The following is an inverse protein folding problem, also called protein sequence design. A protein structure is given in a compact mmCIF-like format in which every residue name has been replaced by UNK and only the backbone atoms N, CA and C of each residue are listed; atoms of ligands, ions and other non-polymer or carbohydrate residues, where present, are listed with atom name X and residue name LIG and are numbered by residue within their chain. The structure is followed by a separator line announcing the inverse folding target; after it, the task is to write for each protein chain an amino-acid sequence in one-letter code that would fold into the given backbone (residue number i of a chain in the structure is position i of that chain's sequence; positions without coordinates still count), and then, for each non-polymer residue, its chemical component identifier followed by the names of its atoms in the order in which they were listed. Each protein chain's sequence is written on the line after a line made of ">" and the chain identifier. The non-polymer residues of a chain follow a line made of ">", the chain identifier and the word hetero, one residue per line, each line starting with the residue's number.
data_IF_080499883115
#
_entry.id   IF_080499883115
#
_cell.length_a   1.000
_cell.length_b   1.000
_cell.length_c   1.000
_cell.angle_alpha   90.00
_cell.angle_beta   90.00
_cell.angle_gamma   90.00
#
_symmetry.space_group_name_H-M   'P 1'
#
loop_
_entity.id
_entity.type
_entity.pdbx_description
1 polymer ?
#
# COMPACT_ATOMS: atom_id res chain seq x y z
N UNK A 1 28.20 -32.86 8.70
CA UNK A 1 27.15 -33.19 8.10
C UNK A 1 26.30 -31.85 7.82
N UNK A 2 26.64 -31.87 6.39
CA UNK A 2 26.09 -30.46 6.11
C UNK A 2 24.33 -30.72 5.93
N UNK A 3 23.54 -29.31 6.27
CA UNK A 3 22.07 -29.24 6.69
C UNK A 3 21.68 -28.80 5.12
N UNK A 4 20.79 -29.81 4.45
CA UNK A 4 20.25 -29.43 3.13
C UNK A 4 19.31 -28.05 3.47
N UNK A 5 19.85 -27.03 2.90
CA UNK A 5 18.90 -26.17 2.82
C UNK A 5 17.79 -25.76 1.64
N UNK A 6 16.51 -26.78 2.17
CA UNK A 6 16.02 -26.61 0.93
C UNK A 6 15.22 -25.12 0.56
N UNK A 7 15.30 -24.90 -0.75
CA UNK A 7 14.98 -23.44 -1.12
C UNK A 7 13.42 -23.23 -1.15
N UNK A 8 12.80 -22.18 -0.31
CA UNK A 8 11.40 -21.92 -0.38
C UNK A 8 10.56 -22.10 -1.64
N UNK A 9 9.24 -22.51 -1.48
CA UNK A 9 8.93 -22.69 -2.87
C UNK A 9 8.69 -21.58 -3.55
N UNK A 10 9.15 -21.66 -4.88
CA UNK A 10 9.47 -20.38 -5.73
C UNK A 10 7.71 -19.84 -6.31
N UNK A 11 6.98 -20.72 -6.00
CA UNK A 11 5.52 -20.37 -6.00
C UNK A 11 4.52 -19.58 -5.22
N UNK A 12 4.97 -18.27 -5.28
CA UNK A 12 4.56 -17.01 -4.81
C UNK A 12 3.51 -16.85 -5.89
N UNK A 13 1.70 -17.01 -6.21
CA UNK A 13 1.02 -16.50 -6.70
C UNK A 13 1.55 -15.24 -7.31
N UNK A 14 1.44 -14.63 -8.53
CA UNK A 14 1.50 -13.48 -8.97
C UNK A 14 1.07 -12.15 -8.31
N UNK A 15 1.24 -11.26 -7.79
CA UNK A 15 0.59 -10.59 -6.90
C UNK A 15 -0.10 -9.56 -7.71
N UNK A 16 -0.54 -9.82 -8.71
CA UNK A 16 -1.46 -9.29 -10.19
C UNK A 16 -2.29 -10.38 -9.77
N UNK A 17 -2.33 -11.19 -9.50
CA UNK A 17 -3.68 -12.26 -9.55
C UNK A 17 -4.81 -11.77 -8.84
N UNK A 18 -4.69 -11.52 -7.89
CA UNK A 18 -5.47 -10.46 -6.57
C UNK A 18 -6.27 -9.53 -7.13
N UNK A 19 -5.47 -8.80 -7.97
CA UNK A 19 -5.52 -7.39 -8.89
C UNK A 19 -6.39 -7.67 -10.28
N UNK A 20 -6.29 -8.45 -10.61
CA UNK A 20 -6.90 -8.92 -12.43
C UNK A 20 -8.04 -10.19 -12.29
N UNK A 21 -8.44 -10.57 -10.70
CA UNK A 21 -10.02 -10.74 -10.54
C UNK A 21 -9.71 -12.67 -10.53
N UNK A 22 -8.56 -13.03 -11.17
CA UNK A 22 -8.33 -14.80 -11.14
C UNK A 22 -8.50 -15.20 -10.17
N UNK A 23 -7.85 -14.56 -8.60
CA UNK A 23 -8.25 -15.36 -7.30
C UNK A 23 -9.33 -14.68 -6.92
N UNK A 24 -10.40 -15.18 -6.02
CA UNK A 24 -11.22 -14.67 -5.55
C UNK A 24 -11.12 -14.40 -4.33
N UNK A 25 -11.68 -12.64 -3.94
CA UNK A 25 -11.09 -12.35 -2.71
C UNK A 25 -12.46 -13.05 -1.48
N UNK A 26 -12.20 -13.53 -0.56
CA UNK A 26 -12.99 -13.85 0.15
C UNK A 26 -13.51 -13.24 1.02
N UNK A 27 -14.86 -13.56 1.51
CA UNK A 27 -15.69 -12.82 2.72
C UNK A 27 -15.04 -12.26 3.70
N UNK A 28 -14.70 -13.56 4.60
CA UNK A 28 -13.80 -13.07 5.80
C UNK A 28 -12.56 -12.33 5.49
N UNK A 29 -11.65 -12.56 4.59
CA UNK A 29 -10.63 -11.77 4.11
C UNK A 29 -11.01 -9.73 4.18
N UNK A 30 -12.30 -9.89 3.25
CA UNK A 30 -12.96 -8.52 3.71
C UNK A 30 -13.51 -7.95 5.20
N UNK A 31 -14.57 -8.79 5.23
CA UNK A 31 -14.79 -8.95 6.64
C UNK A 31 -13.89 -8.25 7.80
N UNK A 32 -12.07 -8.74 7.98
CA UNK A 32 -11.38 -8.57 8.72
C UNK A 32 -10.30 -7.57 8.16
N UNK A 33 -10.15 -6.90 7.08
CA UNK A 33 -10.18 -5.52 6.56
C UNK A 33 -10.47 -4.35 6.61
N UNK A 34 -12.28 -4.90 6.96
CA UNK A 34 -12.66 -3.75 7.09
C UNK A 34 -12.95 -3.15 8.79
N UNK A 35 -12.92 -4.81 9.21
CA UNK A 35 -12.61 -4.20 11.03
C UNK A 35 -11.51 -3.74 11.62
N UNK A 36 -10.34 -3.87 10.66
CA UNK A 36 -8.80 -3.17 10.75
C UNK A 36 -8.59 -1.78 10.71
N UNK A 37 -9.99 -1.18 9.55
CA UNK A 37 -9.75 -0.15 9.28
C UNK A 37 -10.56 1.33 10.21
N UNK A 38 -12.13 0.19 10.69
CA UNK A 38 -12.47 0.91 11.47
C UNK A 38 -11.77 0.63 13.42
N UNK A 39 -10.97 -0.25 13.50
CA UNK A 39 -9.97 -0.22 14.77
C UNK A 39 -9.51 0.63 14.54
N UNK A 40 -8.63 0.86 13.56
CA UNK A 40 -7.41 2.14 13.40
C UNK A 40 -7.96 3.47 13.39
N UNK A 41 -8.74 3.81 12.96
CA UNK A 41 -10.00 4.90 13.46
C UNK A 41 -9.83 5.57 14.79
N UNK A 42 -10.31 4.47 15.30
CA UNK A 42 -11.00 4.44 16.74
C UNK A 42 -9.51 4.70 17.54
N UNK A 43 -8.24 3.83 17.72
CA UNK A 43 -6.96 4.07 17.80
C UNK A 43 -6.36 5.06 17.72
N UNK A 44 -6.49 6.03 16.56
CA UNK A 44 -6.00 7.13 16.45
C UNK A 44 -6.48 8.36 17.30
N UNK A 45 -8.25 8.26 17.56
CA UNK A 45 -8.46 8.78 18.47
C UNK A 45 -9.01 8.55 19.72
N UNK A 46 -8.06 7.72 20.55
CA UNK A 46 -8.65 7.52 21.57
C UNK A 46 -8.42 8.00 22.66
N UNK A 47 -7.52 9.00 22.70
CA UNK A 47 -7.21 10.32 23.69
C UNK A 47 -7.75 11.81 23.44
N UNK A 48 -8.16 12.32 23.78
CA UNK A 48 -8.16 13.98 23.75
C UNK A 48 -7.52 14.92 23.61
N UNK A 49 -6.39 14.15 23.49
CA UNK A 49 -5.26 15.20 22.80
C UNK A 49 -5.22 14.56 21.28
N UNK A 50 -5.34 13.22 20.92
CA UNK A 50 -5.58 12.74 19.75
C UNK A 50 -6.46 12.93 18.81
N UNK A 51 -7.79 13.32 19.90
CA UNK A 51 -9.24 13.80 18.84
C UNK A 51 -9.32 15.28 18.69
N UNK A 52 -7.93 16.22 19.75
CA UNK A 52 -7.97 17.39 19.38
C UNK A 52 -6.99 17.87 18.53
N UNK A 53 -6.32 16.90 17.97
CA UNK A 53 -5.15 16.82 16.91
C UNK A 53 -5.76 16.64 15.50
N UNK A 54 -6.62 15.57 15.52
CA UNK A 54 -7.63 15.14 14.60
C UNK A 54 -8.78 16.08 14.43
N UNK A 55 -9.15 16.98 14.85
CA UNK A 55 -10.21 18.43 14.66
C UNK A 55 -9.46 19.29 14.47
N UNK A 56 -7.79 19.43 14.72
CA UNK A 56 -7.32 20.48 14.22
C UNK A 56 -6.68 20.46 12.35
N UNK A 57 -6.39 19.38 12.24
CA UNK A 57 -6.09 18.69 10.96
C UNK A 57 -7.83 18.61 9.60
N UNK A 58 -8.37 18.25 10.89
CA UNK A 58 -9.58 18.42 9.69
C UNK A 58 -10.07 19.95 9.52
N UNK A 59 -10.22 21.00 10.24
CA UNK A 59 -9.91 22.14 9.78
C UNK A 59 -8.91 22.71 8.72
N UNK A 60 -7.77 22.37 9.26
CA UNK A 60 -6.97 22.67 8.17
C UNK A 60 -6.80 22.17 6.49
N UNK A 61 -7.30 20.73 6.53
CA UNK A 61 -7.83 19.99 5.45
C UNK A 61 -9.16 20.57 4.36
N UNK A 62 -9.85 21.71 5.44
CA UNK A 62 -11.66 21.47 5.58
C UNK A 62 -12.44 20.39 4.87
N UNK A 63 -11.65 19.29 5.86
CA UNK A 63 -13.53 18.14 5.92
C UNK A 63 -14.19 18.74 6.98
N UNK A 64 -15.59 17.79 7.09
CA UNK A 64 -16.63 18.24 7.83
C UNK A 64 -15.97 17.42 9.26
N UNK A 65 -17.13 18.16 10.00
CA UNK A 65 -16.16 17.41 11.53
C UNK A 65 -16.98 15.72 11.26
N UNK A 66 -18.20 15.65 10.72
CA UNK A 66 -18.67 14.35 10.63
C UNK A 66 -17.84 13.51 9.75
N UNK A 67 -16.63 13.71 9.24
CA UNK A 67 -15.82 12.97 8.66
C UNK A 67 -15.65 11.53 8.72
N UNK A 68 -15.07 11.78 10.17
CA UNK A 68 -14.91 10.27 9.96
C UNK A 68 -15.69 9.34 10.54
N UNK A 69 -17.11 9.88 10.68
CA UNK A 69 -18.24 9.29 11.15
C UNK A 69 -18.75 8.62 9.41
N UNK A 70 -19.03 9.31 8.59
CA UNK A 70 -18.81 9.39 7.31
C UNK A 70 -18.30 8.36 6.64
N UNK A 71 -16.54 8.41 7.15
CA UNK A 71 -16.15 8.05 6.29
C UNK A 71 -16.34 5.98 6.97
N UNK A 72 -16.72 5.82 8.50
CA UNK A 72 -17.02 4.87 8.80
C UNK A 72 -17.80 3.76 8.79
N UNK A 73 -18.98 4.55 8.10
CA UNK A 73 -20.27 4.06 7.66
C UNK A 73 -19.87 4.01 6.02
N UNK A 74 -19.31 4.79 5.22
CA UNK A 74 -19.12 3.74 3.95
C UNK A 74 -17.51 2.98 3.78
N UNK A 75 -17.34 3.10 4.72
CA UNK A 75 -16.29 1.52 5.10
C UNK A 75 -17.05 0.27 5.19
N UNK A 76 -18.08 -0.01 6.19
CA UNK A 76 -18.80 -0.54 6.80
C UNK A 76 -19.86 -0.90 5.34
N UNK A 77 -19.76 -0.62 4.26
CA UNK A 77 -21.02 -1.07 3.07
C UNK A 77 -19.82 -1.88 1.82
N UNK A 78 -18.51 -1.53 2.10
CA UNK A 78 -17.73 -1.89 1.27
C UNK A 78 -17.64 -3.51 0.82
N UNK A 79 -18.30 -4.01 -0.62
CA UNK A 79 -18.47 -4.84 -1.23
C UNK A 79 -17.13 -5.66 -1.88
N UNK A 80 -17.14 -6.75 -2.51
CA UNK A 80 -16.27 -7.60 -2.76
C UNK A 80 -16.03 -7.25 -4.26
N UNK A 81 -17.12 -6.77 -4.96
CA UNK A 81 -17.59 -6.13 -6.24
C UNK A 81 -16.77 -4.70 -6.47
N UNK A 82 -16.78 -3.93 -5.41
CA UNK A 82 -16.23 -2.99 -5.28
C UNK A 82 -14.95 -3.08 -5.28
N UNK A 83 -14.11 -3.68 -4.73
CA UNK A 83 -12.67 -4.38 -3.98
C UNK A 83 -12.16 -4.82 -5.56
N UNK A 84 -13.05 -5.71 -6.22
CA UNK A 84 -12.42 -5.77 -7.48
C UNK A 84 -12.56 -4.62 -8.57
N UNK A 85 -13.23 -3.97 -8.59
CA UNK A 85 -13.22 -2.30 -9.54
C UNK A 85 -12.29 -1.36 -9.01
N UNK A 86 -12.09 -1.56 -7.81
CA UNK A 86 -11.02 -0.76 -7.14
C UNK A 86 -9.61 -0.95 -7.22
N UNK A 87 -9.49 -2.58 -7.24
CA UNK A 87 -7.96 -3.09 -7.84
C UNK A 87 -7.78 -2.79 -8.78
N UNK A 88 -8.61 -3.36 -9.70
CA UNK A 88 -8.33 -2.77 -10.77
C UNK A 88 -8.24 -1.47 -11.63
N UNK A 89 -8.47 -0.77 -10.97
CA UNK A 89 -8.66 0.69 -11.16
C UNK A 89 -7.44 1.61 -10.79
N UNK A 90 -7.02 0.88 -9.47
CA UNK A 90 -6.14 1.72 -9.17
C UNK A 90 -4.81 1.11 -9.09
N UNK A 91 -4.82 -0.20 -9.04
CA UNK A 91 -3.47 -1.33 -8.49
C UNK A 91 -2.67 -1.68 -9.37
N UNK A 92 -3.58 -1.89 -10.60
CA UNK A 92 -3.21 -2.00 -12.03
C UNK A 92 -2.32 -1.58 -12.57
N UNK A 93 -2.63 0.46 -11.89
CA UNK A 93 -1.47 1.40 -12.38
C UNK A 93 -0.72 1.23 -11.81
N UNK A 94 -0.44 1.29 -10.71
CA UNK A 94 0.66 1.06 -9.91
C UNK A 94 1.65 -0.54 -10.49
N UNK A 95 1.10 -0.75 -10.89
CA UNK A 95 1.97 -2.25 -11.69
C UNK A 95 2.87 -1.50 -12.86
N UNK A 96 2.40 -0.71 -13.67
CA UNK A 96 2.77 0.16 -14.70
C UNK A 96 3.66 0.91 -14.97
N UNK A 97 4.61 0.57 -15.05
CA UNK A 97 6.54 1.49 -15.35
C UNK A 97 6.39 2.78 -15.69
N UNK A 98 5.25 2.72 -16.87
CA UNK A 98 5.09 3.84 -17.39
C UNK A 98 4.06 5.27 -16.83
N UNK A 99 3.14 4.73 -15.92
CA UNK A 99 2.44 5.70 -15.50
C UNK A 99 2.57 5.83 -14.14
N UNK A 100 3.73 5.20 -13.12
CA UNK A 100 3.79 5.06 -11.80
C UNK A 100 5.05 5.49 -11.41
N UNK A 101 5.29 6.27 -10.87
CA UNK A 101 6.79 7.28 -10.31
C UNK A 101 7.01 6.09 -8.80
N UNK A 102 8.19 5.35 -8.98
CA UNK A 102 8.84 4.39 -8.37
C UNK A 102 9.64 5.23 -7.36
N UNK A 103 10.00 5.02 -6.16
CA UNK A 103 10.85 5.32 -5.27
C UNK A 103 11.12 4.30 -4.36
N UNK A 104 12.42 3.44 -4.55
CA UNK A 104 13.14 2.25 -3.26
C UNK A 104 14.02 2.96 -2.92
N UNK A 105 13.71 2.53 -1.10
CA UNK A 105 15.11 3.28 -0.41
C UNK A 105 15.28 1.77 0.20
N UNK A 106 16.65 1.30 0.02
CA UNK A 106 17.23 -0.16 0.61
C UNK A 106 18.57 0.45 0.96
N UNK A 107 19.24 -0.59 1.92
CA UNK A 107 20.25 -0.64 2.05
C UNK A 107 21.65 -0.15 1.22
N UNK A 108 22.77 0.50 0.96
CA UNK A 108 23.54 0.39 0.08
C UNK A 108 23.82 -0.88 -0.66
N UNK A 109 24.18 -1.99 0.60
CA UNK A 109 24.82 -3.30 -0.27
C UNK A 109 23.72 -4.16 -0.87
N UNK A 110 22.25 -3.80 -1.02
CA UNK A 110 21.61 -4.22 -1.38
C UNK A 110 20.96 -3.41 -2.98
N UNK A 111 21.03 -2.86 -3.33
CA UNK A 111 20.76 -1.61 -4.49
C UNK A 111 21.36 -2.31 -5.72
N UNK A 112 22.66 -3.10 -5.63
CA UNK A 112 22.22 -3.82 -7.19
C UNK A 112 21.29 -5.56 -7.41
N UNK A 113 21.08 -5.76 -6.34
CA UNK A 113 19.68 -6.80 -5.94
C UNK A 113 18.67 -6.23 -6.22
N UNK A 114 17.71 -5.22 -5.99
CA UNK A 114 16.91 -4.55 -6.09
C UNK A 114 16.83 -3.82 -7.47
N UNK A 115 17.96 -3.40 -8.17
CA UNK A 115 18.43 -2.88 -9.30
C UNK A 115 17.33 -4.17 -10.12
N UNK A 116 18.47 -5.24 -10.16
CA UNK A 116 17.92 -6.42 -11.01
C UNK A 116 16.87 -6.73 -11.03
N UNK A 117 16.59 -6.56 -9.97
CA UNK A 117 15.34 -7.47 -9.69
C UNK A 117 13.85 -6.39 -10.05
N UNK A 118 13.94 -4.93 -9.97
CA UNK A 118 13.41 -4.52 -10.78
C UNK A 118 13.10 -3.97 -12.18
N UNK A 119 14.51 -4.42 -12.69
CA UNK A 119 14.61 -4.49 -14.26
C UNK A 119 13.74 -5.00 -14.75
N UNK A 120 13.56 -6.73 -13.92
CA UNK A 120 13.47 -8.17 -14.15
C UNK A 120 11.93 -7.97 -14.89
N UNK A 121 11.30 -6.94 -13.86
CA UNK A 121 9.89 -6.37 -13.86
C UNK A 121 9.69 -5.40 -14.36
N UNK A 122 10.58 -4.62 -15.57
CA UNK A 122 10.43 -3.81 -16.59
C UNK A 122 10.37 -2.42 -16.06
N UNK A 123 10.84 -2.27 -14.50
CA UNK A 123 11.26 -0.75 -13.75
C UNK A 123 12.34 -0.43 -14.13
N UNK A 124 12.71 0.53 -15.46
CA UNK A 124 14.05 1.61 -15.36
C UNK A 124 14.57 1.78 -14.15
N UNK A 125 15.43 1.45 -13.09
CA UNK A 125 15.65 2.34 -11.63
C UNK A 125 17.13 3.17 -12.21
N UNK A 126 16.91 4.29 -11.73
CA UNK A 126 17.90 5.45 -11.45
C UNK A 126 18.42 5.20 -9.69
N UNK A 127 19.81 4.73 -9.83
CA UNK A 127 20.08 4.53 -8.15
C UNK A 127 20.83 6.18 -7.51
N UNK A 128 20.23 6.76 -6.51
CA UNK A 128 20.39 8.02 -5.84
C UNK A 128 20.93 7.42 -4.71
N UNK A 129 22.27 7.70 -4.56
CA UNK A 129 23.38 7.54 -3.04
C UNK A 129 22.67 8.46 -2.07
N UNK A 130 22.38 9.85 -2.45
CA UNK A 130 21.82 10.51 -1.31
C UNK A 130 20.86 11.50 -2.47
N UNK A 131 19.57 11.53 -1.65
CA UNK A 131 18.39 12.55 -1.11
C UNK A 131 18.83 13.59 -1.19
N UNK A 132 19.82 14.42 -0.68
CA UNK A 132 20.18 15.96 -0.70
C UNK A 132 20.82 16.46 -2.08
N UNK A 133 21.71 15.63 -2.60
CA UNK A 133 22.55 15.75 -4.00
C UNK A 133 21.25 15.98 -5.28
N UNK A 134 19.94 15.09 -5.17
CA UNK A 134 18.99 15.32 -5.89
C UNK A 134 18.27 16.72 -5.66
N UNK A 135 17.90 16.86 -4.66
CA UNK A 135 16.66 17.86 -4.23
C UNK A 135 17.95 19.22 -4.20
N UNK A 136 18.84 19.44 -4.35
CA UNK A 136 19.62 20.58 -4.71
C UNK A 136 19.83 20.95 -6.62
N UNK A 137 19.62 20.20 -6.93
CA UNK A 137 19.26 20.35 -8.51
C UNK A 137 18.49 20.49 -9.64
N UNK A 138 16.72 20.51 -8.43
CA UNK A 138 15.72 21.34 -8.90
C UNK A 138 15.43 22.68 -8.31
#
# INVERSE_FOLDING_TARGET
>A
MPLCFNPAPTDFPNQSDHVDGSVGLEEGQLEAAVSGVIYEEIEESKTVAAAANQALLHHLRRVSSSFSKDLLDKVSKVTIPDLQRVGKQYFSLLLEPTTTSTAICCNPSKVPEVKAGLEKIGHSVTVVEDLDSVLASN
#
